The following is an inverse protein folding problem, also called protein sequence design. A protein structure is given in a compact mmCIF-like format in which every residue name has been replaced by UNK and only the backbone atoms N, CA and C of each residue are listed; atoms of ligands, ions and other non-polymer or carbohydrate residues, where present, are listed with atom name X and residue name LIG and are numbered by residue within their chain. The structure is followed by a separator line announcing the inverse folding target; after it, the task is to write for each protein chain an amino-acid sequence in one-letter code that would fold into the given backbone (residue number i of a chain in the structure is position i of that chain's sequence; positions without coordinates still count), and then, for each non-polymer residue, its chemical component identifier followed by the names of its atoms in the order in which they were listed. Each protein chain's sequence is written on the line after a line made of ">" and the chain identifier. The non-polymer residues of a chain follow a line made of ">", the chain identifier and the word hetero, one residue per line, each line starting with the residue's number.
data_IF_601831963660
#
_entry.id   IF_601831963660
#
_cell.length_a   1.000
_cell.length_b   1.000
_cell.length_c   1.000
_cell.angle_alpha   90.00
_cell.angle_beta   90.00
_cell.angle_gamma   90.00
#
_symmetry.space_group_name_H-M   'P 1'
#
loop_
_entity.id
_entity.type
_entity.pdbx_description
1 polymer ?
#
# COMPACT_ATOMS: atom_id res chain seq x y z
N UNK A 1 -26.51 46.28 -1.21
CA UNK A 1 -27.42 45.39 -1.64
C UNK A 1 -26.42 44.01 -2.38
N UNK A 2 -26.86 43.23 -2.28
CA UNK A 2 -25.94 41.84 -2.43
C UNK A 2 -27.03 41.06 -3.71
N UNK A 3 -26.19 40.81 -5.08
CA UNK A 3 -27.26 40.24 -6.35
C UNK A 3 -27.14 39.25 -5.96
N UNK A 4 -27.08 38.46 -5.35
CA UNK A 4 -26.77 36.96 -4.77
C UNK A 4 -28.09 36.68 -4.70
N UNK A 5 -29.25 37.32 -3.36
CA UNK A 5 -30.33 37.21 -3.08
C UNK A 5 -31.10 36.45 -4.08
N UNK A 6 -31.61 36.70 -5.33
CA UNK A 6 -32.27 36.44 -6.26
C UNK A 6 -32.34 34.94 -7.30
N UNK A 7 -30.96 34.75 -6.44
CA UNK A 7 -30.63 33.32 -7.25
C UNK A 7 -31.26 31.68 -6.27
N UNK A 8 -31.06 32.10 -4.99
CA UNK A 8 -31.51 31.34 -4.08
C UNK A 8 -32.63 31.04 -3.05
N UNK A 9 -33.28 30.52 -3.18
CA UNK A 9 -34.91 30.40 -2.40
C UNK A 9 -34.88 30.92 -0.72
N UNK A 10 -35.75 32.14 -0.33
CA UNK A 10 -35.52 32.88 1.01
C UNK A 10 -35.05 31.68 2.12
N UNK A 11 -35.34 30.59 2.51
CA UNK A 11 -35.22 29.94 3.44
C UNK A 11 -34.07 29.28 3.63
N UNK A 12 -33.13 28.94 2.34
CA UNK A 12 -31.82 28.49 1.73
C UNK A 12 -30.88 29.70 2.18
N UNK A 13 -30.96 30.79 1.95
CA UNK A 13 -30.05 32.09 1.94
C UNK A 13 -30.16 32.32 3.38
N UNK A 14 -31.44 32.19 4.18
CA UNK A 14 -31.45 32.72 5.57
C UNK A 14 -30.39 31.22 6.60
N UNK A 15 -30.61 29.85 6.01
CA UNK A 15 -29.82 28.87 6.52
C UNK A 15 -28.34 29.14 6.09
N UNK A 16 -27.84 29.50 5.41
CA UNK A 16 -26.47 30.12 4.67
C UNK A 16 -25.51 31.18 5.49
N UNK A 17 -26.93 32.19 5.54
CA UNK A 17 -26.42 33.21 6.70
C UNK A 17 -25.58 32.69 7.91
N UNK A 18 -27.13 32.35 8.50
CA UNK A 18 -26.81 32.21 10.02
C UNK A 18 -25.54 31.47 10.09
N UNK A 19 -25.26 30.44 9.54
CA UNK A 19 -24.39 29.60 9.38
C UNK A 19 -22.96 30.28 8.82
N UNK A 20 -22.97 31.34 7.91
CA UNK A 20 -21.59 31.82 7.81
C UNK A 20 -21.55 33.15 9.02
N UNK A 21 -22.27 33.82 9.64
CA UNK A 21 -22.16 34.59 10.97
C UNK A 21 -21.76 33.40 12.07
N UNK A 22 -22.26 32.23 12.16
CA UNK A 22 -21.88 31.05 12.85
C UNK A 22 -20.13 31.16 13.05
N UNK A 23 -19.68 31.13 11.74
CA UNK A 23 -18.48 30.51 11.50
C UNK A 23 -17.62 31.75 11.62
N UNK A 24 -18.20 32.83 12.06
CA UNK A 24 -17.16 34.09 12.06
C UNK A 24 -17.13 34.47 13.17
N UNK A 25 -18.05 34.23 13.88
CA UNK A 25 -18.27 34.56 15.31
C UNK A 25 -17.26 33.67 15.85
N UNK A 26 -17.28 32.03 15.57
CA UNK A 26 -15.92 30.83 16.02
C UNK A 26 -14.60 31.72 15.43
N UNK A 27 -14.39 32.69 15.22
CA UNK A 27 -13.52 33.47 14.54
C UNK A 27 -12.61 32.73 13.11
N UNK A 28 -12.91 31.97 12.58
CA UNK A 28 -12.80 31.68 11.42
C UNK A 28 -12.60 32.80 9.74
N UNK A 29 -11.82 33.16 9.28
CA UNK A 29 -11.64 33.52 7.93
C UNK A 29 -12.82 33.90 7.47
N UNK A 30 -12.72 35.14 6.51
CA UNK A 30 -13.95 35.69 5.82
C UNK A 30 -14.31 34.95 4.52
N UNK A 31 -13.02 34.35 4.42
CA UNK A 31 -12.64 33.46 2.88
C UNK A 31 -13.06 32.06 3.13
N UNK A 32 -12.70 31.48 4.72
CA UNK A 32 -12.66 30.18 4.87
C UNK A 32 -14.42 29.95 4.87
N UNK A 33 -15.01 30.80 5.66
CA UNK A 33 -16.28 30.50 6.28
C UNK A 33 -16.95 30.54 4.46
N UNK A 34 -16.74 31.86 3.18
CA UNK A 34 -17.16 31.68 2.39
C UNK A 34 -17.07 30.44 1.23
N UNK A 35 -15.79 29.72 1.43
CA UNK A 35 -15.06 28.83 0.69
C UNK A 35 -16.19 27.72 1.01
N UNK A 36 -16.34 27.35 2.41
CA UNK A 36 -17.32 26.27 2.97
C UNK A 36 -18.49 26.68 2.89
N UNK A 37 -19.17 27.58 2.81
CA UNK A 37 -20.16 27.99 2.66
C UNK A 37 -20.81 27.23 0.95
N UNK A 38 -20.07 28.07 0.35
CA UNK A 38 -20.07 27.57 -1.43
C UNK A 38 -20.15 26.03 -0.93
N UNK A 39 -19.14 25.13 -0.59
CA UNK A 39 -19.23 23.83 -0.56
C UNK A 39 -19.73 22.85 -0.23
N UNK A 40 -21.02 23.71 0.81
CA UNK A 40 -22.16 23.26 1.49
C UNK A 40 -22.92 23.48 0.50
N UNK A 41 -23.37 24.30 -0.39
CA UNK A 41 -24.25 24.75 -1.31
C UNK A 41 -24.03 23.35 -2.30
N UNK A 42 -22.69 23.38 -3.23
CA UNK A 42 -22.83 22.28 -4.03
C UNK A 42 -22.35 21.45 -3.83
N UNK A 43 -22.51 20.62 -2.51
CA UNK A 43 -22.74 19.79 -1.92
C UNK A 43 -24.01 19.11 -1.87
N UNK A 44 -25.18 20.33 -1.40
CA UNK A 44 -26.41 20.31 -1.30
C UNK A 44 -27.33 19.79 -2.78
N UNK A 45 -26.06 20.36 -3.52
CA UNK A 45 -27.25 20.24 -5.00
C UNK A 45 -26.44 18.86 -5.79
N UNK A 46 -25.20 18.52 -5.52
CA UNK A 46 -25.11 17.67 -6.31
C UNK A 46 -24.91 15.98 -5.65
N UNK A 47 -25.18 16.60 -4.16
CA UNK A 47 -24.95 15.38 -3.10
C UNK A 47 -26.40 15.51 -2.61
N UNK A 48 -27.06 14.56 -2.64
CA UNK A 48 -28.72 14.38 -1.68
C UNK A 48 -28.00 14.29 -0.13
N UNK A 49 -27.64 15.29 0.21
CA UNK A 49 -27.21 15.04 1.74
C UNK A 49 -28.65 14.78 2.66
N UNK A 50 -29.93 15.13 2.14
CA UNK A 50 -30.85 14.28 2.77
C UNK A 50 -31.15 12.73 2.67
N UNK A 51 -30.48 12.10 1.78
CA UNK A 51 -30.78 10.83 1.54
C UNK A 51 -29.93 10.18 3.08
N UNK A 52 -30.71 8.91 3.82
CA UNK A 52 -30.54 8.37 5.16
C UNK A 52 -28.84 8.18 5.49
N UNK A 53 -28.38 7.32 3.90
CA UNK A 53 -26.55 7.23 4.37
C UNK A 53 -26.15 8.52 4.88
N UNK A 54 -26.11 9.55 3.93
CA UNK A 54 -25.51 10.63 4.35
C UNK A 54 -26.06 11.48 6.06
N UNK A 55 -27.25 11.35 6.37
CA UNK A 55 -27.26 12.10 7.37
C UNK A 55 -26.55 11.15 8.60
N UNK A 56 -26.59 9.80 8.57
CA UNK A 56 -25.87 8.88 9.13
C UNK A 56 -23.81 9.70 9.52
N UNK A 57 -23.63 9.48 7.95
CA UNK A 57 -22.35 10.28 7.92
C UNK A 57 -21.82 11.43 8.60
N UNK A 58 -22.95 12.94 8.35
CA UNK A 58 -22.89 13.70 8.86
C UNK A 58 -22.97 13.70 10.75
N UNK A 59 -24.05 12.53 11.05
CA UNK A 59 -23.80 12.13 12.16
C UNK A 59 -23.10 11.79 13.16
N UNK A 60 -21.95 11.06 12.02
CA UNK A 60 -20.82 10.79 13.07
C UNK A 60 -19.46 11.29 12.44
N UNK A 61 -20.10 12.92 12.01
CA UNK A 61 -18.73 13.43 10.83
C UNK A 61 -17.32 13.34 12.25
N UNK A 62 -17.58 13.73 13.90
CA UNK A 62 -16.82 14.11 14.74
C UNK A 62 -15.71 12.77 14.81
N UNK A 63 -16.53 11.86 14.95
CA UNK A 63 -15.78 10.49 15.09
C UNK A 63 -15.11 10.27 13.72
N UNK A 64 -15.47 10.21 12.63
CA UNK A 64 -14.88 10.46 11.53
C UNK A 64 -13.61 10.81 11.13
N UNK A 65 -13.74 12.64 11.21
CA UNK A 65 -13.12 13.50 11.08
C UNK A 65 -12.35 14.34 12.22
N UNK A 66 -11.78 13.41 13.56
CA UNK A 66 -11.62 14.35 14.32
C UNK A 66 -10.80 15.48 14.40
N UNK A 67 -9.88 15.78 13.40
CA UNK A 67 -9.17 16.74 13.09
C UNK A 67 -9.94 17.82 12.18
N UNK A 68 -11.15 17.87 11.94
CA UNK A 68 -11.72 18.94 11.08
C UNK A 68 -13.17 19.62 12.24
N UNK A 69 -12.24 20.65 13.10
CA UNK A 69 -13.64 20.91 14.12
C UNK A 69 -14.78 21.99 12.88
N UNK A 70 -15.54 21.79 13.06
CA UNK A 70 -17.16 21.85 12.29
C UNK A 70 -17.09 23.61 12.71
N UNK A 71 -16.43 23.77 14.00
CA UNK A 71 -17.13 25.34 14.31
C UNK A 71 -15.95 26.08 13.68
N UNK A 72 -14.94 25.57 13.47
CA UNK A 72 -13.96 26.73 12.92
C UNK A 72 -12.98 26.33 11.56
N UNK A 73 -13.84 26.31 10.29
CA UNK A 73 -13.45 25.89 9.02
C UNK A 73 -12.33 26.69 8.89
N UNK A 74 -11.07 25.87 8.59
CA UNK A 74 -9.58 26.78 7.81
C UNK A 74 -10.31 26.60 6.15
N UNK A 75 -9.65 27.27 5.51
CA UNK A 75 -9.79 27.21 3.62
C UNK A 75 -8.77 25.93 2.89
N UNK A 76 -8.42 25.04 4.15
CA UNK A 76 -7.17 23.99 3.86
C UNK A 76 -8.16 23.00 3.93
N UNK A 77 -9.37 23.01 4.72
CA UNK A 77 -9.99 21.75 5.67
C UNK A 77 -10.69 21.13 4.19
N UNK A 78 -10.92 21.10 3.08
CA UNK A 78 -11.78 20.74 2.16
C UNK A 78 -10.72 19.81 1.48
N UNK A 79 -9.37 20.39 1.53
CA UNK A 79 -8.22 19.24 0.74
C UNK A 79 -8.56 17.94 1.62
N UNK A 80 -8.02 18.50 2.75
CA UNK A 80 -8.17 17.53 3.95
C UNK A 80 -8.69 16.33 4.17
N UNK A 81 -10.43 17.00 3.99
CA UNK A 81 -11.68 16.10 4.09
C UNK A 81 -11.90 15.10 2.66
N UNK A 82 -11.29 15.82 1.25
CA UNK A 82 -10.87 14.35 0.49
C UNK A 82 -10.02 14.03 0.32
N UNK A 83 -8.98 14.27 0.94
CA UNK A 83 -7.64 13.61 1.05
C UNK A 83 -8.05 11.91 2.14
N UNK A 84 -8.09 12.33 3.28
CA UNK A 84 -8.73 11.50 4.45
C UNK A 84 -9.53 10.79 3.94
N UNK A 85 -11.15 11.18 3.00
CA UNK A 85 -12.40 10.53 2.79
C UNK A 85 -11.28 9.42 1.85
N UNK A 86 -10.71 9.55 0.55
CA UNK A 86 -10.14 8.99 -0.13
C UNK A 86 -9.01 8.02 1.06
N UNK A 87 -8.55 8.21 1.62
CA UNK A 87 -7.28 7.42 2.46
C UNK A 87 -8.38 6.46 3.09
N UNK A 88 -9.25 6.68 3.87
CA UNK A 88 -10.25 5.89 4.77
C UNK A 88 -10.89 5.09 3.61
N UNK A 89 -11.59 5.38 2.18
CA UNK A 89 -11.80 4.55 0.76
C UNK A 89 -10.75 3.13 0.65
N UNK A 90 -9.76 3.96 0.51
CA UNK A 90 -8.99 2.71 -0.03
C UNK A 90 -8.11 1.80 1.14
N UNK A 91 -7.63 2.21 2.19
CA UNK A 91 -6.65 1.86 3.35
C UNK A 91 -7.15 1.62 4.41
N UNK A 92 -8.38 1.59 4.77
CA UNK A 92 -9.16 0.89 6.02
C UNK A 92 -9.06 -0.55 6.14
N UNK A 93 -8.27 -0.88 6.98
CA UNK A 93 -8.26 -3.02 7.23
C UNK A 93 -9.46 -2.75 7.70
N UNK A 94 -10.21 -4.09 7.02
CA UNK A 94 -11.67 -4.85 7.99
C UNK A 94 -10.72 -5.37 9.14
N UNK A 95 -10.80 -5.10 10.74
CA UNK A 95 -10.42 -5.90 11.15
C UNK A 95 -11.53 -6.55 12.19
N UNK A 96 -11.64 -7.45 12.31
CA UNK A 96 -12.81 -8.24 12.54
C UNK A 96 -12.99 -7.81 14.19
N UNK A 97 -12.25 -6.79 14.85
CA UNK A 97 -12.28 -6.40 16.12
C UNK A 97 -13.58 -5.88 16.47
N UNK A 98 -14.40 -6.61 17.46
CA UNK A 98 -15.82 -6.42 17.83
C UNK A 98 -16.24 -5.58 19.09
N UNK A 99 -15.58 -3.96 19.20
CA UNK A 99 -16.58 -3.40 20.12
C UNK A 99 -16.62 -2.15 19.51
N UNK A 100 -15.83 -1.40 18.66
CA UNK A 100 -16.23 0.19 18.79
C UNK A 100 -15.74 0.69 17.02
N UNK A 101 -15.54 -0.51 16.23
CA UNK A 101 -15.50 -0.07 14.74
C UNK A 101 -16.74 -0.10 13.81
N UNK A 102 -17.75 -1.19 14.38
CA UNK A 102 -18.76 -1.30 13.75
C UNK A 102 -19.78 -0.21 13.71
N UNK A 103 -19.96 0.50 14.63
CA UNK A 103 -20.65 1.78 14.23
C UNK A 103 -20.35 3.26 12.92
N UNK A 104 -18.99 3.23 12.99
CA UNK A 104 -18.19 3.95 12.23
C UNK A 104 -18.76 3.53 10.79
N UNK A 105 -19.05 1.84 10.39
CA UNK A 105 -18.84 0.97 9.19
C UNK A 105 -19.91 1.36 8.17
N UNK A 106 -21.51 1.49 9.00
CA UNK A 106 -22.19 1.39 8.60
C UNK A 106 -23.11 1.83 7.71
N UNK A 107 -22.32 3.73 7.90
CA UNK A 107 -22.66 4.54 6.99
C UNK A 107 -22.21 4.25 5.79
N UNK A 108 -21.35 3.77 5.27
CA UNK A 108 -20.83 3.71 3.84
C UNK A 108 -20.70 1.94 3.23
N UNK A 109 -21.58 1.33 3.83
CA UNK A 109 -21.05 -0.35 3.73
C UNK A 109 -21.79 -0.49 1.46
N UNK A 110 -22.93 0.78 1.30
CA UNK A 110 -22.83 0.81 -0.10
C UNK A 110 -22.67 1.44 -0.79
N UNK A 111 -21.38 2.07 -0.75
CA UNK A 111 -20.16 2.46 -1.49
C UNK A 111 -19.10 1.54 -1.39
N UNK A 112 -18.74 0.62 -0.26
CA UNK A 112 -18.14 -0.57 0.13
C UNK A 112 -18.48 -2.10 -0.23
N UNK A 113 -19.73 -2.03 -0.86
CA UNK A 113 -20.54 -3.69 -1.72
C UNK A 113 -19.75 -4.25 -2.46
N UNK A 114 -19.51 -2.96 -3.61
CA UNK A 114 -18.67 -3.37 -4.66
C UNK A 114 -17.53 -3.98 -4.27
N UNK A 115 -16.44 -3.42 -3.50
CA UNK A 115 -14.87 -3.58 -2.93
C UNK A 115 -15.27 -4.95 -2.20
N UNK A 116 -16.14 -5.31 -1.32
CA UNK A 116 -16.49 -6.66 -0.54
C UNK A 116 -16.73 -7.74 -1.57
N UNK A 117 -17.74 -7.42 -2.31
CA UNK A 117 -17.71 -8.12 -3.30
C UNK A 117 -16.91 -8.78 -4.22
N UNK A 118 -15.91 -7.86 -4.27
CA UNK A 118 -14.65 -7.95 -5.32
C UNK A 118 -13.60 -8.81 -4.29
N UNK A 119 -13.43 -8.27 -2.99
CA UNK A 119 -12.84 -9.22 -2.11
C UNK A 119 -13.17 -10.64 -2.04
N UNK A 120 -14.71 -10.88 -1.78
CA UNK A 120 -14.89 -12.42 -1.57
C UNK A 120 -15.06 -13.02 -2.89
N UNK A 121 -14.99 -12.19 -3.93
CA UNK A 121 -14.54 -12.75 -5.64
C UNK A 121 -12.60 -13.26 -5.58
N UNK A 122 -12.34 -12.18 -5.10
CA UNK A 122 -11.15 -12.53 -5.00
C UNK A 122 -10.57 -13.38 -3.98
N UNK A 123 -11.09 -13.63 -3.19
CA UNK A 123 -10.63 -14.78 -2.09
C UNK A 123 -11.33 -15.89 -2.62
N UNK A 124 -11.99 -15.91 -4.06
CA UNK A 124 -12.15 -17.08 -4.46
C UNK A 124 -11.35 -17.60 -5.58
N UNK A 125 -10.34 -16.20 -5.98
CA UNK A 125 -9.32 -16.98 -7.37
C UNK A 125 -8.01 -18.08 -6.30
N UNK A 126 -7.84 -17.71 -5.46
CA UNK A 126 -6.97 -19.01 -4.25
C UNK A 126 -7.31 -20.13 -4.40
N UNK A 127 -8.78 -20.37 -4.76
CA UNK A 127 -9.36 -22.05 -5.23
C UNK A 127 -9.19 -22.48 -6.83
N UNK A 128 -8.33 -21.42 -7.23
CA UNK A 128 -8.25 -21.69 -8.83
C UNK A 128 -6.62 -22.01 -8.81
N UNK A 129 -5.85 -21.46 -7.81
CA UNK A 129 -4.56 -22.09 -7.56
C UNK A 129 -3.85 -23.27 -7.60
N UNK A 130 -4.85 -24.29 -6.59
CA UNK A 130 -5.24 -25.69 -6.55
C UNK A 130 -5.18 -25.95 -8.40
N UNK A 131 -5.90 -25.17 -9.35
CA UNK A 131 -5.83 -26.12 -10.65
C UNK A 131 -4.44 -25.48 -11.46
N UNK A 132 -3.37 -25.21 -10.69
CA UNK A 132 -2.04 -25.02 -11.47
C UNK A 132 -1.32 -26.47 -10.58
N UNK A 133 -1.57 -27.32 -9.57
CA UNK A 133 -0.99 -28.41 -9.03
C UNK A 133 -1.95 -29.16 -9.93
N UNK A 134 -3.20 -29.01 -10.56
CA UNK A 134 -3.41 -30.16 -11.64
C UNK A 134 -2.55 -30.32 -12.93
N UNK A 135 -2.65 -28.52 -13.07
CA UNK A 135 -1.65 -28.53 -14.66
C UNK A 135 -0.36 -28.98 -14.50
N UNK A 136 0.32 -28.98 -13.09
CA UNK A 136 1.70 -29.73 -12.70
C UNK A 136 1.65 -30.56 -12.92
N UNK A 137 0.47 -31.66 -12.39
CA UNK A 137 0.45 -33.26 -12.17
C UNK A 137 0.37 -33.69 -13.88
N UNK A 138 -0.52 -32.99 -14.83
CA UNK A 138 -0.56 -32.88 -16.33
C UNK A 138 0.25 -32.75 -16.63
N UNK A 139 1.53 -31.52 -16.40
CA UNK A 139 2.84 -31.29 -16.73
C UNK A 139 3.74 -32.53 -16.49
N UNK A 140 3.64 -33.19 -15.46
CA UNK A 140 4.83 -34.13 -14.89
C UNK A 140 4.40 -35.49 -15.51
N UNK A 141 2.91 -35.53 -16.19
CA UNK A 141 2.82 -37.12 -17.34
C UNK A 141 3.65 -36.53 -18.65
N UNK A 142 4.21 -35.42 -19.32
CA UNK A 142 4.32 -35.44 -20.08
C UNK A 142 6.32 -35.73 -20.02
N UNK A 143 6.68 -35.95 -21.40
CA UNK A 143 7.86 -36.18 -21.58
C UNK A 143 9.33 -35.34 -21.11
N UNK A 144 10.47 -35.69 -20.32
CA UNK A 144 10.98 -34.48 -19.76
C UNK A 144 11.39 -33.42 -20.71
N UNK A 145 11.56 -33.81 -21.81
CA UNK A 145 12.49 -33.03 -22.89
C UNK A 145 10.94 -32.17 -23.35
N UNK A 146 9.79 -32.58 -23.56
CA UNK A 146 8.76 -31.80 -24.06
C UNK A 146 8.76 -30.96 -22.62
N UNK A 147 8.71 -31.07 -21.52
CA UNK A 147 8.38 -30.36 -21.03
C UNK A 147 9.56 -28.97 -20.86
N UNK A 148 11.10 -29.44 -20.58
CA UNK A 148 11.61 -28.76 -20.82
C UNK A 148 11.77 -27.29 -21.69
N UNK A 149 11.21 -28.26 -23.00
CA UNK A 149 10.68 -27.06 -24.45
C UNK A 149 9.51 -26.10 -24.22
N UNK A 150 8.49 -26.73 -23.62
CA UNK A 150 7.66 -25.64 -23.46
C UNK A 150 7.72 -24.82 -22.54
N UNK A 151 8.44 -25.12 -21.07
CA UNK A 151 9.02 -23.95 -20.11
C UNK A 151 10.00 -23.25 -21.22
N UNK A 152 10.84 -23.59 -22.06
CA UNK A 152 11.77 -22.89 -22.20
C UNK A 152 11.12 -21.62 -23.56
N UNK A 153 9.88 -22.61 -24.37
CA UNK A 153 9.29 -21.56 -25.58
C UNK A 153 8.21 -20.50 -24.27
N UNK A 154 7.91 -20.90 -23.09
CA UNK A 154 7.23 -20.34 -22.19
C UNK A 154 7.94 -18.99 -21.78
N UNK A 155 8.79 -19.04 -21.46
CA UNK A 155 9.98 -18.21 -20.89
C UNK A 155 10.51 -16.94 -22.00
N UNK A 156 10.95 -17.41 -23.15
CA UNK A 156 11.09 -16.26 -24.11
C UNK A 156 10.12 -15.93 -24.59
N UNK A 157 8.63 -16.45 -24.55
CA UNK A 157 7.56 -15.74 -24.90
C UNK A 157 7.55 -14.40 -23.94
N UNK A 158 7.52 -14.84 -22.84
CA UNK A 158 7.37 -14.22 -21.39
C UNK A 158 8.25 -13.22 -21.35
N UNK A 159 9.66 -13.53 -21.90
CA UNK A 159 10.41 -12.26 -21.82
C UNK A 159 10.22 -11.82 -23.50
N UNK A 160 10.01 -12.04 -24.51
CA UNK A 160 10.21 -11.14 -25.54
C UNK A 160 8.97 -10.25 -25.19
N UNK A 161 7.54 -10.12 -24.13
CA UNK A 161 6.50 -9.74 -24.16
C UNK A 161 6.96 -8.50 -23.15
N UNK A 162 7.78 -9.06 -22.26
CA UNK A 162 8.56 -7.82 -20.97
C UNK A 162 9.21 -6.94 -22.05
N UNK A 163 10.05 -7.41 -22.83
CA UNK A 163 10.88 -6.64 -23.43
C UNK A 163 10.29 -5.35 -24.47
N UNK A 164 9.58 -6.04 -24.65
CA UNK A 164 8.10 -5.17 -25.32
C UNK A 164 7.83 -4.15 -24.75
N UNK A 165 7.77 -4.10 -23.58
CA UNK A 165 6.75 -3.58 -22.53
C UNK A 165 7.57 -2.62 -21.87
N UNK A 166 8.64 -2.93 -21.71
CA UNK A 166 10.25 -2.22 -20.89
C UNK A 166 10.32 -0.79 -22.76
N UNK A 167 10.57 -1.37 -23.28
CA UNK A 167 11.31 -0.62 -25.00
C UNK A 167 9.89 0.25 -25.65
N UNK A 168 8.77 -0.29 -25.39
CA UNK A 168 7.73 0.53 -26.24
C UNK A 168 7.52 2.28 -25.52
N UNK A 169 8.04 3.14 -26.61
CA UNK A 169 7.71 4.90 -25.59
C UNK A 169 5.92 4.89 -25.74
N UNK A 170 5.78 5.16 -24.62
CA UNK A 170 4.31 5.08 -24.25
C UNK A 170 4.07 6.60 -24.35
N UNK A 171 2.96 7.06 -24.77
CA UNK A 171 2.88 8.69 -24.49
C UNK A 171 2.91 8.84 -22.87
N UNK A 172 2.44 10.10 -22.31
CA UNK A 172 2.85 10.48 -20.71
C UNK A 172 1.23 10.13 -20.60
N UNK A 173 0.30 9.96 -20.75
CA UNK A 173 -1.41 9.62 -20.23
C UNK A 173 -1.14 8.66 -20.40
N UNK A 174 -0.69 7.35 -21.37
CA UNK A 174 -0.85 6.06 -21.33
C UNK A 174 0.24 5.48 -20.69
N UNK A 175 1.23 6.47 -20.18
CA UNK A 175 2.02 5.68 -18.62
C UNK A 175 1.53 5.86 -18.20
N UNK A 176 1.03 7.15 -17.59
CA UNK A 176 -0.15 7.03 -16.11
C UNK A 176 -0.75 5.65 -16.19
N UNK A 177 -1.59 5.68 -16.93
CA UNK A 177 -2.95 4.96 -16.72
C UNK A 177 -1.69 3.32 -16.84
N UNK A 178 -1.19 3.35 -17.99
CA UNK A 178 -0.56 1.90 -17.58
C UNK A 178 0.33 1.52 -15.95
N UNK A 179 0.92 2.34 -15.48
CA UNK A 179 1.32 2.55 -14.03
C UNK A 179 0.51 1.98 -13.04
N UNK A 180 -1.20 3.28 -13.46
CA UNK A 180 -2.33 2.95 -12.63
C UNK A 180 -2.50 1.54 -12.81
N UNK A 181 -2.79 1.28 -13.65
CA UNK A 181 -3.14 -0.50 -13.99
C UNK A 181 -1.82 -1.29 -13.10
N UNK A 182 -0.83 -1.23 -13.46
CA UNK A 182 0.33 -1.86 -12.47
C UNK A 182 0.20 -2.25 -11.13
N UNK A 183 -0.01 -0.82 -10.93
CA UNK A 183 -0.39 -1.03 -9.48
C UNK A 183 -1.14 -1.42 -8.93
N UNK A 184 -2.45 -0.94 -9.69
CA UNK A 184 -3.95 -1.75 -8.90
C UNK A 184 -3.68 -2.75 -9.07
N UNK A 185 -2.79 -4.12 -10.09
CA UNK A 185 -2.57 -5.24 -10.10
C UNK A 185 -1.72 -5.48 -9.22
N UNK A 186 -0.63 -4.86 -8.59
CA UNK A 186 0.06 -5.12 -7.61
C UNK A 186 -0.44 -5.43 -6.24
N UNK A 187 -1.41 -3.99 -6.04
CA UNK A 187 -2.77 -4.16 -4.66
C UNK A 187 -3.34 -5.11 -4.92
N UNK A 188 -3.62 -6.23 -5.69
CA UNK A 188 -4.37 -6.99 -5.51
C UNK A 188 -3.62 -8.47 -5.73
N UNK A 189 -2.28 -8.44 -6.20
CA UNK A 189 -1.62 -9.25 -6.25
C UNK A 189 -0.98 -9.75 -4.37
N UNK A 190 -0.45 -8.78 -4.09
CA UNK A 190 -0.11 -8.82 -2.71
C UNK A 190 -1.17 -9.49 -1.67
N UNK A 191 -2.44 -9.19 -2.08
CA UNK A 191 -3.60 -9.65 -1.13
C UNK A 191 -3.72 -11.26 -0.78
N UNK A 192 -2.66 -12.07 -1.68
CA UNK A 192 -2.61 -13.35 -2.50
C UNK A 192 -1.76 -13.95 -1.16
N UNK A 193 -1.94 -14.58 0.15
CA UNK A 193 -0.85 -15.16 0.56
C UNK A 193 -0.02 -16.47 0.08
N UNK A 194 1.36 -15.91 -0.57
CA UNK A 194 2.04 -17.31 -0.85
C UNK A 194 3.28 -16.83 -1.41
N UNK A 195 4.28 -17.92 -1.98
CA UNK A 195 5.52 -17.64 -2.47
C UNK A 195 5.55 -17.14 -4.09
N UNK A 196 4.53 -17.67 -4.94
CA UNK A 196 4.25 -17.09 -5.90
C UNK A 196 4.06 -15.64 -5.96
N UNK A 197 2.96 -14.88 -5.27
CA UNK A 197 2.03 -13.50 -5.00
C UNK A 197 3.61 -12.88 -4.77
N UNK A 198 4.45 -13.32 -3.64
CA UNK A 198 5.98 -12.58 -3.71
C UNK A 198 6.48 -12.48 -4.87
N UNK A 199 6.79 -13.25 -5.51
CA UNK A 199 7.46 -13.54 -6.92
C UNK A 199 7.00 -12.82 -7.89
N UNK A 200 5.89 -13.04 -8.34
CA UNK A 200 4.97 -12.00 -9.26
C UNK A 200 5.10 -10.65 -8.75
N UNK A 201 5.17 -9.78 -7.58
CA UNK A 201 4.94 -8.87 -6.78
C UNK A 201 7.06 -8.29 -7.35
N UNK A 202 8.26 -9.49 -7.44
CA UNK A 202 9.30 -9.17 -7.27
C UNK A 202 9.51 -8.95 -8.97
N UNK A 203 8.73 -10.00 -10.16
CA UNK A 203 8.83 -9.72 -11.23
C UNK A 203 8.45 -8.14 -11.62
N UNK A 204 7.13 -8.11 -11.18
CA UNK A 204 6.28 -6.49 -11.55
C UNK A 204 7.28 -5.68 -11.45
N UNK A 205 7.80 -5.26 -10.25
CA UNK A 205 8.60 -4.36 -9.74
C UNK A 205 9.86 -4.05 -10.51
N UNK A 206 10.56 -5.65 -10.37
CA UNK A 206 11.56 -5.28 -11.83
C UNK A 206 11.39 -4.54 -13.11
N UNK A 207 10.25 -5.18 -13.85
CA UNK A 207 9.78 -4.81 -14.98
C UNK A 207 9.47 -3.42 -14.81
N UNK A 208 8.88 -2.79 -14.25
CA UNK A 208 8.49 -1.43 -13.52
C UNK A 208 9.61 -0.44 -13.44
N UNK A 209 10.72 -1.01 -12.93
CA UNK A 209 12.81 -0.44 -12.51
C UNK A 209 13.44 -0.05 -13.76
N UNK A 210 13.46 -1.95 -14.46
CA UNK A 210 13.98 -1.66 -16.34
C UNK A 210 13.49 -0.65 -17.25
N UNK A 211 11.92 -0.44 -16.88
CA UNK A 211 11.31 0.36 -17.84
C UNK A 211 11.74 1.81 -17.77
N UNK A 212 11.67 2.25 -16.39
CA UNK A 212 12.47 3.51 -16.18
C UNK A 212 14.11 3.30 -16.15
N UNK A 213 14.56 2.68 -15.98
CA UNK A 213 16.04 2.42 -16.59
C UNK A 213 16.74 2.88 -18.04
N UNK A 214 15.77 2.11 -18.45
CA UNK A 214 15.75 2.03 -19.82
C UNK A 214 15.33 3.39 -20.61
N UNK A 215 14.52 4.17 -19.79
CA UNK A 215 13.89 5.44 -20.17
C UNK A 215 15.09 6.44 -19.74
N UNK A 216 15.60 6.28 -18.50
CA UNK A 216 16.95 6.98 -18.28
C UNK A 216 17.97 6.56 -19.43
N UNK A 217 18.65 5.49 -20.04
CA UNK A 217 20.03 4.87 -20.94
C UNK A 217 19.35 5.98 -21.99
N UNK A 218 17.79 6.36 -22.32
CA UNK A 218 17.90 6.63 -24.04
C UNK A 218 17.43 8.18 -24.14
N UNK A 219 16.99 8.58 -22.77
CA UNK A 219 16.52 10.10 -23.30
C UNK A 219 17.37 11.14 -22.00
N UNK A 220 18.25 10.84 -21.55
CA UNK A 220 18.99 11.86 -20.22
C UNK A 220 20.55 11.88 -21.11
N UNK A 221 21.24 11.03 -21.50
CA UNK A 221 22.40 11.17 -22.08
C UNK A 221 22.24 12.67 -22.40
N UNK A 222 22.75 13.25 -22.71
CA UNK A 222 23.41 14.55 -23.84
C UNK A 222 24.46 14.45 -24.66
N UNK A 223 24.64 14.07 -25.57
CA UNK A 223 26.11 13.87 -26.53
C UNK A 223 26.86 15.37 -26.91
N UNK A 224 26.03 16.40 -26.20
CA UNK A 224 26.78 17.40 -27.15
C UNK A 224 27.92 18.00 -26.16
N UNK A 225 27.75 18.45 -24.83
CA UNK A 225 28.72 18.37 -23.94
C UNK A 225 29.33 17.52 -23.45
N UNK A 226 30.70 17.36 -23.12
CA UNK A 226 31.43 16.34 -22.55
C UNK A 226 31.42 16.38 -20.54
N UNK A 227 31.43 17.65 -20.34
CA UNK A 227 31.03 17.87 -18.93
C UNK A 227 29.83 17.41 -18.39
N UNK A 228 28.63 17.67 -19.31
CA UNK A 228 27.18 17.25 -19.20
C UNK A 228 27.53 15.57 -19.19
N UNK A 229 27.83 15.03 -20.67
CA UNK A 229 28.00 13.89 -20.29
C UNK A 229 28.16 13.08 -19.23
N UNK A 230 29.58 13.46 -18.79
CA UNK A 230 30.39 12.72 -17.38
C UNK A 230 29.06 13.08 -15.90
N UNK A 231 28.82 13.59 -15.52
CA UNK A 231 27.96 13.94 -14.88
C UNK A 231 26.63 13.05 -14.88
N UNK A 232 26.06 13.18 -16.00
CA UNK A 232 24.90 11.65 -16.42
C UNK A 232 25.76 10.28 -16.63
N UNK A 233 26.81 10.32 -16.68
CA UNK A 233 27.27 8.69 -16.72
C UNK A 233 27.51 8.48 -15.72
N UNK A 234 28.06 9.21 -14.52
CA UNK A 234 28.34 9.10 -13.36
C UNK A 234 26.91 8.94 -12.33
N UNK A 235 25.82 9.79 -12.61
CA UNK A 235 24.61 9.66 -12.04
C UNK A 235 23.88 7.96 -12.87
N UNK A 236 23.98 7.91 -13.80
CA UNK A 236 23.34 6.61 -14.27
C UNK A 236 24.13 5.46 -13.82
N UNK A 237 25.38 5.31 -13.60
CA UNK A 237 26.29 4.51 -13.15
C UNK A 237 25.49 4.26 -11.24
N UNK A 238 25.92 5.30 -10.62
CA UNK A 238 25.03 5.45 -9.49
C UNK A 238 23.34 4.96 -9.06
N UNK A 239 22.81 5.17 -10.34
CA UNK A 239 21.51 4.58 -10.26
C UNK A 239 21.35 3.35 -11.14
N UNK A 240 22.36 2.44 -11.65
CA UNK A 240 22.28 1.00 -11.81
C UNK A 240 22.75 0.81 -11.01
N UNK A 241 23.82 0.81 -10.16
CA UNK A 241 24.05 0.25 -8.99
C UNK A 241 23.32 -0.04 -8.19
N UNK A 242 22.46 1.42 -7.84
CA UNK A 242 21.48 0.91 -6.97
C UNK A 242 20.36 -0.52 -7.41
N UNK A 243 20.08 -0.25 -8.42
CA UNK A 243 19.27 -1.21 -9.22
C UNK A 243 19.59 -2.64 -9.13
N UNK A 244 20.96 -2.74 -9.22
CA UNK A 244 21.56 -4.29 -9.07
C UNK A 244 21.55 -4.48 -7.32
N UNK A 245 21.82 -4.07 -6.66
CA UNK A 245 21.60 -3.94 -4.81
C UNK A 245 20.27 -4.38 -4.66
N UNK A 246 19.11 -3.85 -5.78
CA UNK A 246 18.03 -3.90 -5.14
C UNK A 246 17.78 -5.74 -5.83
N UNK A 247 17.81 -5.72 -6.67
CA UNK A 247 17.83 -6.83 -7.35
C UNK A 247 18.75 -8.28 -6.42
N UNK A 248 19.73 -7.61 -6.10
CA UNK A 248 20.44 -8.99 -5.23
C UNK A 248 19.31 -9.03 -3.89
N UNK A 249 19.27 -8.26 -3.57
CA UNK A 249 17.88 -7.94 -1.82
C UNK A 249 16.40 -8.35 -2.33
N UNK A 250 16.28 -9.06 -3.81
CA UNK A 250 15.25 -9.45 -4.44
C UNK A 250 15.99 -10.89 -4.04
N UNK A 251 16.75 -11.43 -5.10
CA UNK A 251 17.27 -12.62 -4.54
C UNK A 251 17.51 -13.28 -3.17
N UNK A 252 18.04 -12.17 -2.68
CA UNK A 252 17.86 -12.96 -1.03
C UNK A 252 16.49 -13.44 -0.31
N UNK A 253 15.35 -12.16 -0.72
CA UNK A 253 14.24 -12.47 -0.13
C UNK A 253 13.05 -13.70 -0.77
N UNK A 254 13.91 -14.29 -1.83
CA UNK A 254 12.88 -15.21 -2.65
C UNK A 254 13.10 -16.49 -2.02
N UNK A 255 13.70 -16.55 -1.50
CA UNK A 255 13.91 -18.30 -0.63
C UNK A 255 14.04 -17.84 1.31
N UNK A 256 13.20 -17.07 1.53
CA UNK A 256 13.06 -17.58 2.88
C UNK A 256 13.37 -18.56 3.66
N UNK A 257 14.44 -19.57 3.91
CA UNK A 257 14.89 -20.73 4.44
C UNK A 257 13.64 -20.99 5.86
N UNK A 258 12.55 -21.10 5.98
CA UNK A 258 11.81 -22.16 7.16
C UNK A 258 12.49 -22.53 7.99
N UNK A 259 13.80 -22.70 8.65
CA UNK A 259 13.66 -24.28 9.68
C UNK A 259 13.22 -23.45 10.77
N UNK A 260 12.46 -24.93 11.35
CA UNK A 260 11.89 -24.97 12.22
C UNK A 260 12.94 -25.63 13.18
N UNK A 261 12.65 -24.73 14.65
CA UNK A 261 13.33 -25.07 15.82
C UNK A 261 13.02 -27.14 15.79
N UNK A 262 13.89 -27.70 15.73
CA UNK A 262 14.54 -28.84 16.13
C UNK A 262 14.40 -28.93 17.94
N UNK A 263 13.59 -29.72 18.70
CA UNK A 263 13.45 -30.22 19.80
C UNK A 263 14.63 -31.09 20.39
N UNK A 264 15.18 -30.68 21.25
CA UNK A 264 15.95 -31.71 22.17
C UNK A 264 16.07 -32.84 22.00
N UNK A 265 16.88 -34.05 21.67
CA UNK A 265 16.35 -35.21 22.59
C UNK A 265 15.58 -35.51 23.88
N UNK A 266 14.91 -36.42 24.26
CA UNK A 266 13.87 -36.52 25.45
C UNK A 266 15.69 -37.27 26.15
N UNK A 267 16.19 -37.54 25.24
CA UNK A 267 17.34 -38.82 26.53
C UNK A 267 18.21 -37.32 26.57
N UNK A 268 18.36 -36.61 27.84
CA UNK A 268 19.38 -35.98 28.40
C UNK A 268 20.88 -36.18 28.24
N UNK A 269 21.52 -37.55 28.32
CA UNK A 269 22.59 -38.07 28.32
C UNK A 269 23.27 -38.23 26.82
N UNK A 270 22.49 -37.48 25.84
CA UNK A 270 22.25 -37.22 24.31
C UNK A 270 22.90 -35.53 24.11
N UNK A 271 22.55 -35.26 25.13
CA UNK A 271 22.74 -33.46 24.95
C UNK A 271 24.45 -33.28 25.00
N UNK A 272 24.92 -32.36 24.14
CA UNK A 272 25.79 -32.01 23.82
C UNK A 272 26.65 -30.81 25.09
N UNK A 273 27.90 -31.18 25.28
CA UNK A 273 28.12 -29.81 26.17
C UNK A 273 28.30 -28.51 25.16
N UNK A 274 27.72 -27.49 25.90
CA UNK A 274 27.87 -26.58 24.74
C UNK A 274 28.53 -25.15 25.94
N UNK A 275 29.65 -24.65 25.33
CA UNK A 275 30.60 -23.45 25.79
C UNK A 275 29.94 -22.50 25.30
N UNK A 276 29.49 -21.35 26.25
CA UNK A 276 29.34 -20.64 26.23
C UNK A 276 29.92 -19.18 26.31
N UNK A 277 30.45 -18.58 25.54
CA UNK A 277 31.73 -17.50 25.51
C UNK A 277 31.09 -16.17 25.14
N UNK A 278 31.22 -15.26 26.32
CA UNK A 278 30.77 -13.99 26.18
C UNK A 278 32.16 -12.97 26.27
N UNK A 279 32.20 -12.36 24.93
CA UNK A 279 32.96 -11.43 25.00
C UNK A 279 32.39 -10.15 25.84
N UNK A 280 33.24 -9.65 26.73
CA UNK A 280 32.87 -8.18 27.33
C UNK A 280 34.44 -7.58 27.50
N UNK A 281 33.96 -6.01 27.14
CA UNK A 281 34.91 -4.93 26.66
C UNK A 281 35.22 -4.34 27.72
N UNK A 282 34.25 -3.33 28.22
CA UNK A 282 34.35 -2.65 29.05
C UNK A 282 32.45 -2.08 29.28
N UNK A 283 31.67 -3.55 29.52
CA UNK A 283 30.17 -3.27 30.03
C UNK A 283 30.20 -3.11 31.71
N UNK A 284 29.36 -1.66 31.94
CA UNK A 284 29.50 -1.75 33.17
C UNK A 284 28.96 -3.06 34.32
N UNK A 285 29.45 -3.65 35.02
CA UNK A 285 29.22 -4.61 36.20
C UNK A 285 28.01 -4.94 36.45
N UNK A 286 26.74 -4.05 36.28
CA UNK A 286 25.17 -4.49 36.45
C UNK A 286 24.68 -4.84 35.46
N UNK A 287 24.93 -4.61 34.28
CA UNK A 287 24.74 -5.82 33.25
C UNK A 287 25.16 -6.57 32.80
N UNK A 288 26.51 -7.08 33.21
CA UNK A 288 26.78 -8.39 33.46
C UNK A 288 26.23 -9.29 34.32
N UNK A 289 26.19 -8.63 35.18
CA UNK A 289 25.06 -9.11 36.41
C UNK A 289 23.55 -9.71 36.01
N UNK A 290 23.13 -9.17 35.32
CA UNK A 290 21.92 -9.47 34.75
C UNK A 290 21.91 -10.41 33.86
N UNK A 291 22.82 -10.45 32.90
CA UNK A 291 22.83 -11.12 31.64
C UNK A 291 23.26 -12.70 33.02
N UNK A 292 24.18 -13.05 33.71
CA UNK A 292 24.45 -14.10 34.56
C UNK A 292 23.04 -14.83 35.02
N UNK A 293 22.45 -13.82 35.79
CA UNK A 293 21.42 -14.03 36.83
C UNK A 293 20.17 -14.72 35.88
N UNK A 294 19.75 -13.90 34.60
CA UNK A 294 18.60 -14.58 33.75
C UNK A 294 19.37 -15.58 32.90
N UNK A 295 20.36 -16.40 32.76
CA UNK A 295 21.11 -17.71 32.50
C UNK A 295 21.00 -18.73 33.68
N UNK A 296 21.18 -17.97 35.10
CA UNK A 296 21.41 -19.15 35.77
C UNK A 296 20.04 -19.46 36.08
N UNK A 297 18.70 -18.64 36.00
CA UNK A 297 17.22 -18.75 35.93
C UNK A 297 17.03 -19.56 34.35
N UNK A 298 17.56 -19.93 33.57
CA UNK A 298 16.89 -20.93 32.44
C UNK A 298 17.62 -22.01 32.98
N UNK A 299 18.63 -22.03 33.91
CA UNK A 299 19.19 -23.06 33.88
C UNK A 299 18.29 -24.06 35.28
N UNK A 300 17.34 -23.47 36.10
CA UNK A 300 16.63 -23.82 36.92
C UNK A 300 15.29 -23.70 36.77
N UNK A 301 14.90 -23.61 35.61
CA UNK A 301 13.38 -23.53 34.85
C UNK A 301 13.09 -24.99 34.16
N UNK A 302 14.54 -25.52 33.34
CA UNK A 302 15.09 -26.94 32.90
C UNK A 302 15.10 -27.68 33.59
N UNK A 303 14.98 -27.92 34.56
CA UNK A 303 15.32 -29.10 35.44
C UNK A 303 14.05 -29.14 36.49
#
# INVERSE_FOLDING_TARGET
>A
MNPLRWLIAAPAWQTLSTRYDGYRLAGSSALAAGIHCFWLVLGWSLLRFEAPGWQRIIAQRRTLWPHISPERPRPLDILRFLSQSIWLLLFLPQDGSTRSQRKRFNAFHRLFGWRQQAYLWLDRLPQHIHRGERLEEKLNRLSPGLRKLLFICGSLIAAALALLCISQPFDLFTQFIFVLMLWALAMVVRRVPGRLATMMLIVLSLTVSCRYLWWRYTSTLNWDDPVSLTFGLLLIVAETYAWVVLVLGYFQTLWPLHRQPVSLPEDTRLWPSVDLLVPTYNEPMSVVKTNDLRRAGHRLAER
#
